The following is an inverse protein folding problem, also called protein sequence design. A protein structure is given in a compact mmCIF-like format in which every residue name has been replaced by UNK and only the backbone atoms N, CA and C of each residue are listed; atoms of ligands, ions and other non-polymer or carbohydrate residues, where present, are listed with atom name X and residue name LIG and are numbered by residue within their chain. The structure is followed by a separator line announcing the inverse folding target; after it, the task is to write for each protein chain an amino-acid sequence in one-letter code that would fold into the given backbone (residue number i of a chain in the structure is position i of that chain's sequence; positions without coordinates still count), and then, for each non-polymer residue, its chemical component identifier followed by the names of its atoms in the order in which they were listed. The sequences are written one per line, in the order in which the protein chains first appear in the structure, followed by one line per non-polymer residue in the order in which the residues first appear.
data_IF_060891347021
#
_entry.id   IF_060891347021
#
_cell.length_a   1.000
_cell.length_b   1.000
_cell.length_c   1.000
_cell.angle_alpha   90.00
_cell.angle_beta   90.00
_cell.angle_gamma   90.00
#
_symmetry.space_group_name_H-M   'P 1'
#
loop_
_entity.id
_entity.type
_entity.pdbx_description
1 polymer ?
#
# COMPACT_ATOMS: atom_id res chain seq x y z
N UNK A 1 -0.62 28.08 -26.32
CA UNK A 1 1.24 28.55 -25.86
C UNK A 1 0.85 27.11 -24.98
N UNK A 2 1.52 25.82 -25.83
CA UNK A 2 1.94 25.12 -25.54
C UNK A 2 3.05 24.31 -24.42
N UNK A 3 2.87 23.99 -23.63
CA UNK A 3 4.44 24.16 -22.25
C UNK A 3 4.56 22.76 -23.09
N UNK A 4 5.97 22.85 -22.75
CA UNK A 4 6.72 21.39 -22.53
C UNK A 4 6.67 20.79 -21.16
N UNK A 5 6.50 19.56 -20.65
CA UNK A 5 6.42 18.82 -19.26
C UNK A 5 8.08 18.91 -19.24
N UNK A 6 9.10 19.28 -18.80
CA UNK A 6 10.37 18.84 -18.74
C UNK A 6 10.47 18.54 -17.24
N UNK A 7 10.47 17.32 -16.69
CA UNK A 7 11.11 16.96 -15.37
C UNK A 7 12.79 16.90 -15.56
N UNK A 8 13.12 17.42 -14.18
CA UNK A 8 14.08 17.37 -13.53
C UNK A 8 14.84 18.20 -12.40
N UNK A 9 15.22 17.62 -11.39
CA UNK A 9 15.70 17.77 -10.24
C UNK A 9 16.93 19.28 -10.64
N UNK A 10 16.62 19.56 -9.06
CA UNK A 10 17.98 20.50 -8.19
C UNK A 10 17.79 21.34 -7.62
N UNK A 11 17.76 21.23 -5.99
CA UNK A 11 17.89 22.32 -4.34
C UNK A 11 16.69 22.79 -4.18
N UNK A 12 16.23 21.21 -2.90
CA UNK A 12 15.51 21.58 -2.57
C UNK A 12 13.89 21.90 -2.48
N UNK A 13 12.69 21.02 -2.62
CA UNK A 13 11.55 20.78 -3.25
C UNK A 13 10.38 21.43 -2.72
N UNK A 14 9.71 22.91 -2.36
CA UNK A 14 8.62 22.80 -2.13
C UNK A 14 7.59 21.52 -1.55
N UNK A 15 7.56 21.31 -1.03
CA UNK A 15 6.50 19.87 -0.66
C UNK A 15 5.35 20.26 -1.50
N UNK A 16 4.81 19.31 -2.23
CA UNK A 16 3.89 18.97 -3.12
C UNK A 16 3.05 18.56 -1.79
N UNK A 17 1.77 19.76 -1.48
CA UNK A 17 0.15 19.23 -1.27
C UNK A 17 -1.03 18.85 -2.42
N UNK A 18 -0.90 17.20 -2.55
CA UNK A 18 -1.76 17.15 -3.12
C UNK A 18 -2.72 16.92 -2.25
N UNK A 19 -3.87 18.25 -1.92
CA UNK A 19 -5.34 18.05 -1.82
C UNK A 19 -6.04 17.34 -2.52
N UNK A 20 -7.15 16.48 -2.00
CA UNK A 20 -7.56 15.81 -3.19
C UNK A 20 -9.69 16.28 -2.45
N UNK A 21 -10.31 16.56 -3.32
CA UNK A 21 -11.77 17.87 -3.34
C UNK A 21 -12.80 16.66 -3.91
N UNK A 22 -13.66 16.33 -3.76
CA UNK A 22 -14.90 15.88 -4.49
C UNK A 22 -15.05 16.44 -5.68
N UNK A 23 -14.67 18.05 -5.40
CA UNK A 23 -14.87 18.88 -6.65
C UNK A 23 -13.39 19.54 -7.02
N UNK A 24 -12.50 19.33 -6.60
CA UNK A 24 -11.12 19.77 -7.28
C UNK A 24 -10.13 19.20 -7.05
N UNK A 25 -9.03 18.96 -8.09
CA UNK A 25 -7.79 18.14 -7.49
C UNK A 25 -6.75 19.69 -7.84
N UNK A 26 -6.20 19.88 -7.04
CA UNK A 26 -5.46 20.90 -6.60
C UNK A 26 -3.70 20.23 -6.52
N UNK A 27 -3.09 20.56 -7.64
CA UNK A 27 -1.67 19.67 -7.95
C UNK A 27 -0.61 21.26 -7.79
N UNK A 28 0.29 21.54 -7.30
CA UNK A 28 1.23 22.37 -7.03
C UNK A 28 2.54 21.83 -7.92
N UNK A 29 2.86 22.62 -8.56
CA UNK A 29 4.22 22.06 -9.61
C UNK A 29 5.11 23.15 -8.97
N UNK A 30 5.91 21.84 -9.06
CA UNK A 30 7.00 22.74 -7.71
C UNK A 30 7.88 23.83 -9.04
N UNK A 31 8.11 23.73 -10.17
CA UNK A 31 8.68 24.98 -11.25
C UNK A 31 8.11 24.84 -12.59
N UNK A 32 7.69 25.42 -13.08
CA UNK A 32 7.28 25.81 -14.39
C UNK A 32 8.22 26.89 -15.40
N UNK A 33 9.31 26.02 -16.33
CA UNK A 33 9.95 27.37 -16.71
C UNK A 33 9.24 28.04 -18.17
N UNK A 34 9.66 29.27 -18.20
CA UNK A 34 9.16 29.58 -19.65
C UNK A 34 9.94 29.79 -20.32
N UNK A 35 9.84 29.87 -21.99
CA UNK A 35 10.65 29.55 -22.82
C UNK A 35 12.07 30.46 -22.58
N UNK A 36 12.40 30.88 -21.85
CA UNK A 36 13.51 32.09 -21.41
C UNK A 36 14.34 31.18 -20.30
N UNK A 37 13.64 30.28 -19.68
CA UNK A 37 14.43 29.56 -18.89
C UNK A 37 14.01 30.06 -17.41
N UNK A 38 13.17 31.27 -17.24
CA UNK A 38 12.99 31.68 -15.76
C UNK A 38 11.68 30.99 -14.77
N UNK A 39 11.84 30.24 -13.71
CA UNK A 39 10.97 30.22 -12.90
C UNK A 39 9.32 30.68 -12.68
N UNK A 40 8.58 29.79 -12.86
CA UNK A 40 7.63 30.80 -12.25
C UNK A 40 6.62 29.70 -11.49
N UNK A 41 6.09 30.08 -10.60
CA UNK A 41 5.40 28.71 -9.59
C UNK A 41 3.94 29.59 -10.59
N UNK A 42 3.85 27.64 -10.75
CA UNK A 42 2.31 27.66 -11.12
C UNK A 42 1.29 26.47 -9.98
N UNK A 43 0.27 27.19 -10.14
CA UNK A 43 -0.63 26.30 -9.55
C UNK A 43 -1.81 25.78 -10.76
N UNK A 44 -2.16 24.54 -10.98
CA UNK A 44 -2.49 24.05 -11.58
C UNK A 44 -3.21 23.17 -10.84
N UNK A 45 -5.11 24.37 -11.45
CA UNK A 45 -6.16 23.45 -10.69
C UNK A 45 -6.84 22.49 -11.85
N UNK A 46 -7.57 21.58 -11.77
CA UNK A 46 -7.79 20.55 -12.34
C UNK A 46 -9.59 20.30 -11.79
N UNK A 47 -10.08 20.84 -12.80
CA UNK A 47 -11.81 20.23 -12.43
C UNK A 47 -11.80 18.73 -13.11
N UNK A 48 -12.37 17.83 -11.96
CA UNK A 48 -12.18 16.64 -12.77
C UNK A 48 -13.70 16.57 -13.93
N UNK A 49 -13.33 16.21 -14.81
CA UNK A 49 -14.50 15.75 -15.96
C UNK A 49 -15.58 14.84 -15.89
N UNK A 50 -15.17 14.04 -15.12
CA UNK A 50 -15.71 13.05 -14.60
C UNK A 50 -15.26 12.24 -13.14
N UNK A 51 -16.07 12.37 -12.28
CA UNK A 51 -15.89 11.78 -10.84
C UNK A 51 -16.68 10.05 -11.06
N UNK A 52 -16.47 9.25 -11.49
CA UNK A 52 -16.83 7.98 -11.68
C UNK A 52 -17.28 7.06 -9.76
N UNK A 53 -17.63 7.47 -9.82
CA UNK A 53 -18.17 6.53 -8.42
C UNK A 53 -18.57 5.31 -8.61
N UNK A 54 -18.00 3.76 -8.37
CA UNK A 54 -18.60 2.93 -9.61
C UNK A 54 -19.71 2.70 -8.67
N UNK A 55 -21.21 2.53 -10.12
CA UNK A 55 -22.19 1.96 -9.81
C UNK A 55 -22.69 1.24 -8.23
N UNK A 56 -23.94 1.72 -7.74
CA UNK A 56 -23.83 1.13 -6.37
C UNK A 56 -24.03 -0.44 -6.78
N UNK A 57 -24.51 -1.18 -7.96
CA UNK A 57 -24.92 -1.92 -8.26
C UNK A 57 -24.40 -2.97 -9.04
N UNK A 58 -23.12 -2.81 -9.08
CA UNK A 58 -21.91 -3.73 -9.79
C UNK A 58 -21.90 -4.53 -9.31
N UNK A 59 -22.08 -5.96 -9.00
CA UNK A 59 -22.14 -7.40 -8.33
C UNK A 59 -20.53 -7.46 -7.95
N UNK A 60 -20.34 -6.94 -6.51
CA UNK A 60 -19.03 -6.34 -5.98
C UNK A 60 -18.53 -8.09 -5.63
N UNK A 61 -17.46 -8.18 -6.53
CA UNK A 61 -16.93 -9.42 -6.42
C UNK A 61 -16.28 -9.74 -5.19
N UNK A 62 -16.71 -11.21 -4.33
CA UNK A 62 -15.88 -10.85 -3.03
C UNK A 62 -14.57 -10.52 -2.78
N UNK A 63 -14.88 -9.97 -1.56
CA UNK A 63 -12.65 -9.20 -1.21
C UNK A 63 -12.14 -10.17 -0.71
N UNK A 64 -10.75 -10.93 -1.24
CA UNK A 64 -9.58 -11.39 -0.60
C UNK A 64 -8.88 -10.25 -0.25
N UNK A 65 -8.57 -10.23 1.20
CA UNK A 65 -7.63 -8.79 1.47
C UNK A 65 -6.18 -9.48 2.30
N UNK A 66 -4.97 -8.91 2.38
CA UNK A 66 -3.76 -9.13 2.80
C UNK A 66 -3.36 -7.99 3.18
N UNK A 67 -3.57 -7.51 4.96
CA UNK A 67 -2.55 -6.31 4.63
C UNK A 67 -1.03 -6.51 5.37
N UNK A 68 -0.26 -6.33 4.90
CA UNK A 68 0.94 -6.19 5.52
C UNK A 68 1.55 -5.53 6.05
N UNK A 69 2.10 -5.59 7.65
CA UNK A 69 2.09 -4.01 8.42
C UNK A 69 4.02 -4.48 8.53
N UNK A 70 4.29 -3.40 8.51
CA UNK A 70 5.63 -3.02 8.77
C UNK A 70 5.81 -2.82 10.49
N UNK A 71 6.71 -3.94 10.91
CA UNK A 71 7.02 -4.14 12.43
C UNK A 71 8.72 -3.53 12.50
N UNK A 72 9.01 -2.65 11.71
CA UNK A 72 10.12 -1.85 12.06
C UNK A 72 10.48 -1.28 13.08
N UNK A 73 11.63 -1.09 13.65
CA UNK A 73 11.95 -0.33 14.57
C UNK A 73 11.70 1.00 15.00
N UNK A 74 11.82 2.23 13.33
CA UNK A 74 11.41 2.82 13.54
C UNK A 74 10.33 3.59 13.66
N UNK A 75 8.82 2.88 13.71
CA UNK A 75 7.82 2.99 13.55
C UNK A 75 7.43 3.55 15.19
N UNK A 76 8.62 3.11 16.25
CA UNK A 76 8.55 3.45 17.43
C UNK A 76 8.37 4.96 17.78
N UNK A 77 9.26 5.83 17.05
CA UNK A 77 9.38 7.42 16.64
C UNK A 77 8.07 7.98 15.40
N UNK A 78 7.87 7.08 14.57
CA UNK A 78 7.07 7.80 13.33
C UNK A 78 5.91 7.23 13.35
N UNK A 79 5.49 6.48 14.04
CA UNK A 79 3.96 5.93 14.54
C UNK A 79 3.34 5.60 16.23
N UNK A 80 4.48 6.52 17.14
CA UNK A 80 4.60 6.30 18.57
C UNK A 80 2.84 5.94 19.30
N UNK A 81 1.40 6.31 18.41
CA UNK A 81 0.36 5.95 18.63
C UNK A 81 -0.72 4.78 18.02
N UNK A 82 0.69 4.31 17.34
CA UNK A 82 -0.10 2.93 16.67
C UNK A 82 -0.91 3.47 15.41
N UNK A 83 -1.23 4.29 14.79
CA UNK A 83 -2.47 4.81 14.09
C UNK A 83 -2.58 4.25 12.96
N UNK A 84 -1.38 3.44 12.64
CA UNK A 84 -1.46 2.55 11.43
C UNK A 84 -2.97 1.29 11.80
N UNK A 85 -2.80 0.81 13.13
CA UNK A 85 -3.76 0.21 13.49
C UNK A 85 -5.20 0.67 13.37
N UNK A 86 -5.89 1.71 14.03
CA UNK A 86 -7.06 2.68 13.77
C UNK A 86 -7.31 2.54 11.82
N UNK A 87 -6.10 3.02 10.78
CA UNK A 87 -6.60 2.80 10.10
C UNK A 87 -6.81 1.53 9.36
N UNK A 88 -6.42 0.26 9.88
CA UNK A 88 -6.42 -1.09 9.32
C UNK A 88 -7.62 -1.34 10.01
N UNK A 89 -8.19 -1.02 11.39
CA UNK A 89 -9.70 -1.26 11.95
C UNK A 89 -10.68 -0.15 10.80
N UNK A 90 -10.83 0.79 10.57
CA UNK A 90 -11.76 1.38 9.59
C UNK A 90 -11.63 0.79 8.43
N UNK A 91 -10.66 0.42 7.71
CA UNK A 91 -10.78 -0.31 6.13
C UNK A 91 -11.46 -1.78 6.80
N UNK A 92 -11.19 -2.37 7.81
CA UNK A 92 -11.93 -4.03 8.56
C UNK A 92 -13.68 -3.23 8.68
N UNK A 93 -14.20 -2.07 9.13
CA UNK A 93 -15.47 -2.15 9.33
C UNK A 93 -16.14 -1.96 8.01
N UNK A 94 -15.29 -1.92 6.49
CA UNK A 94 -16.12 -2.06 5.76
C UNK A 94 -16.08 -3.09 5.33
N UNK A 95 -15.52 -4.51 5.64
CA UNK A 95 -16.06 -5.57 5.49
C UNK A 95 -17.09 -5.79 5.29
N UNK A 96 -17.76 -6.93 4.30
CA UNK A 96 -18.73 -7.28 4.21
C UNK A 96 -18.75 -8.85 4.98
N UNK A 97 -19.92 -8.72 5.73
CA UNK A 97 -19.88 -10.40 6.38
C UNK A 97 -19.22 -11.20 5.63
N UNK A 98 -18.96 -12.73 6.02
CA UNK A 98 -18.55 -13.81 5.62
C UNK A 98 -19.74 -14.68 5.10
N UNK A 99 -19.30 -15.41 3.76
CA UNK A 99 -18.32 -15.34 2.84
C UNK A 99 -17.70 -14.70 2.11
N UNK A 100 -18.65 -13.39 2.19
CA UNK A 100 -18.30 -12.36 0.71
C UNK A 100 -16.76 -11.62 1.27
N UNK A 101 -16.65 -11.18 2.72
CA UNK A 101 -15.27 -11.02 2.17
C UNK A 101 -14.32 -11.87 3.30
N UNK A 102 -12.85 -11.66 3.25
CA UNK A 102 -12.10 -12.77 3.85
C UNK A 102 -10.55 -11.59 3.90
N UNK A 103 -10.03 -11.54 5.36
CA UNK A 103 -9.09 -10.64 5.41
C UNK A 103 -8.08 -11.59 5.68
N UNK A 104 -7.00 -11.49 5.76
CA UNK A 104 -5.46 -11.58 6.40
C UNK A 104 -4.50 -10.86 7.13
N UNK A 105 -3.90 -11.07 8.27
CA UNK A 105 -2.73 -9.96 8.85
C UNK A 105 -1.62 -10.44 8.93
N UNK A 106 -0.61 -9.85 7.98
CA UNK A 106 0.42 -9.89 7.98
C UNK A 106 1.46 -8.85 8.54
N UNK A 107 3.14 -9.01 9.36
CA UNK A 107 3.79 -8.40 9.68
C UNK A 107 5.18 -9.02 8.92
N UNK A 108 5.90 -7.54 8.97
CA UNK A 108 7.29 -8.01 8.34
C UNK A 108 8.40 -7.20 9.28
N UNK A 109 9.19 -8.27 9.19
CA UNK A 109 10.47 -7.64 10.03
C UNK A 109 11.85 -8.48 9.39
N UNK A 110 12.76 -7.94 9.87
CA UNK A 110 14.32 -8.92 9.26
C UNK A 110 14.28 -10.45 10.29
N UNK A 111 13.51 -10.61 11.20
CA UNK A 111 13.71 -11.53 11.52
C UNK A 111 12.81 -13.04 11.54
N UNK A 112 11.97 -12.83 10.15
CA UNK A 112 11.95 -13.53 9.16
C UNK A 112 11.82 -15.20 9.31
N UNK A 113 11.25 -15.63 10.43
CA UNK A 113 10.25 -17.13 10.11
C UNK A 113 9.19 -16.69 11.39
N UNK A 114 7.95 -16.46 11.18
CA UNK A 114 6.88 -16.86 11.68
C UNK A 114 6.84 -18.33 11.70
N UNK A 115 7.02 -19.09 12.78
CA UNK A 115 6.30 -20.34 12.86
C UNK A 115 5.26 -20.11 13.01
N UNK A 116 4.64 -21.12 11.93
CA UNK A 116 2.79 -20.95 11.80
C UNK A 116 2.40 -21.81 10.48
N UNK A 117 1.54 -22.64 10.83
CA UNK A 117 1.01 -23.10 9.58
C UNK A 117 0.15 -22.28 8.92
N UNK A 118 0.42 -21.64 8.09
CA UNK A 118 -0.76 -20.72 7.24
C UNK A 118 -1.98 -21.60 7.11
N UNK A 119 -2.65 -21.53 6.24
CA UNK A 119 -4.06 -22.21 5.93
C UNK A 119 -3.30 -23.13 4.44
N UNK A 120 -2.57 -21.94 4.25
CA UNK A 120 -1.74 -23.10 2.65
C UNK A 120 -1.08 -23.96 2.91
N UNK A 121 -0.37 -24.45 4.14
CA UNK A 121 0.38 -25.50 5.06
C UNK A 121 1.53 -24.50 4.84
N UNK A 122 2.04 -23.72 3.84
CA UNK A 122 3.75 -23.18 3.31
C UNK A 122 3.60 -22.24 4.55
N UNK A 123 4.98 -22.35 4.67
CA UNK A 123 5.76 -21.33 5.85
C UNK A 123 6.06 -19.58 5.19
N UNK A 124 5.71 -18.67 5.67
CA UNK A 124 6.51 -17.20 5.52
C UNK A 124 7.50 -17.16 5.75
N UNK A 125 8.94 -16.56 5.00
CA UNK A 125 10.04 -16.57 5.25
C UNK A 125 10.57 -14.48 5.57
N UNK A 126 9.83 -14.16 4.87
CA UNK A 126 10.20 -12.91 4.89
C UNK A 126 8.88 -12.19 5.98
N UNK A 127 7.49 -12.53 5.60
CA UNK A 127 6.39 -12.12 6.58
C UNK A 127 5.72 -13.04 7.56
N UNK A 128 5.24 -12.71 8.77
CA UNK A 128 5.02 -13.73 9.47
C UNK A 128 3.41 -13.25 9.74
N UNK A 129 2.25 -14.49 9.41
CA UNK A 129 1.50 -14.60 9.72
C UNK A 129 0.69 -14.06 11.11
N UNK A 130 0.12 -12.78 11.54
CA UNK A 130 -0.70 -12.86 12.45
C UNK A 130 -1.86 -13.31 12.81
N UNK A 131 -2.71 -12.99 11.26
CA UNK A 131 -4.14 -13.92 11.41
C UNK A 131 -4.35 -14.20 10.03
N UNK A 132 -4.66 -15.27 9.75
CA UNK A 132 -5.19 -15.79 8.78
C UNK A 132 -6.52 -15.88 7.90
N UNK A 133 -6.50 -15.97 7.02
CA UNK A 133 -7.62 -15.80 6.13
C UNK A 133 -9.65 -16.10 7.29
N UNK A 134 -9.82 -14.91 7.32
CA UNK A 134 -11.12 -15.02 7.86
C UNK A 134 -11.95 -14.09 7.74
N UNK A 135 -13.26 -13.83 7.64
CA UNK A 135 -14.31 -12.74 8.01
C UNK A 135 -14.65 -12.29 9.10
N UNK A 136 -13.92 -13.10 10.08
CA UNK A 136 -14.17 -12.30 11.58
C UNK A 136 -13.45 -11.25 11.81
N UNK A 137 -14.00 -9.64 12.13
CA UNK A 137 -13.13 -9.00 12.63
C UNK A 137 -12.79 -8.72 13.39
N UNK A 138 -13.45 -9.18 14.51
CA UNK A 138 -12.45 -9.57 16.06
C UNK A 138 -11.23 -10.13 15.97
N UNK A 139 -11.20 -11.73 14.92
CA UNK A 139 -10.30 -11.88 14.83
C UNK A 139 -8.67 -11.27 14.08
N UNK A 140 -9.41 -10.67 13.43
CA UNK A 140 -8.54 -9.27 12.25
C UNK A 140 -7.88 -8.36 13.07
N UNK A 141 -8.82 -7.95 13.79
CA UNK A 141 -8.26 -6.94 14.90
C UNK A 141 -7.39 -7.55 15.88
N UNK A 142 -7.59 -8.23 16.25
CA UNK A 142 -6.72 -8.92 17.55
C UNK A 142 -5.31 -9.71 16.65
N UNK A 143 -5.21 -9.64 15.12
CA UNK A 143 -4.39 -9.74 14.13
C UNK A 143 -3.54 -8.50 14.74
N UNK A 144 -4.11 -7.58 14.34
CA UNK A 144 -3.11 -6.04 13.90
C UNK A 144 -2.37 -5.55 15.15
N UNK A 145 -3.32 -5.72 16.34
CA UNK A 145 -2.82 -5.78 17.54
C UNK A 145 -1.48 -6.09 18.05
N UNK A 146 -1.13 -7.34 17.37
CA UNK A 146 0.28 -7.93 17.48
C UNK A 146 1.31 -7.43 16.46
N UNK A 147 0.92 -6.71 15.80
CA UNK A 147 1.53 -6.21 14.64
C UNK A 147 2.69 -5.46 15.54
N UNK A 148 3.76 -5.38 16.83
CA UNK A 148 4.00 -4.94 17.47
C UNK A 148 5.33 -4.32 16.89
N UNK A 149 6.12 -2.88 16.60
CA UNK A 149 7.33 -2.46 16.39
C UNK A 149 8.68 -3.15 16.57
N UNK A 150 9.34 -4.11 15.92
CA UNK A 150 10.59 -4.54 16.27
C UNK A 150 11.66 -5.02 15.19
N UNK A 151 12.67 -4.72 15.39
CA UNK A 151 13.89 -4.86 13.84
C UNK A 151 13.81 -4.32 12.47
N UNK A 152 14.68 -4.83 11.28
CA UNK A 152 14.76 -3.94 10.35
C UNK A 152 13.79 -4.05 9.49
N UNK A 153 13.91 -4.10 8.43
CA UNK A 153 12.52 -3.75 6.90
C UNK A 153 13.26 -4.39 5.75
N UNK A 154 12.77 -5.85 5.72
CA UNK A 154 12.73 -6.69 4.02
C UNK A 154 11.36 -6.24 3.14
N UNK A 155 10.91 -4.91 2.92
CA UNK A 155 9.74 -4.35 2.23
C UNK A 155 9.51 -5.01 1.20
N UNK A 156 10.41 -5.26 -0.36
CA UNK A 156 10.13 -6.19 -1.27
C UNK A 156 9.99 -7.09 -1.00
N UNK A 157 10.71 -8.08 -0.37
CA UNK A 157 10.66 -9.47 -0.35
C UNK A 157 9.34 -9.83 0.71
N UNK A 158 8.56 -9.41 1.75
CA UNK A 158 7.73 -9.63 2.47
C UNK A 158 6.36 -8.77 1.32
N UNK A 159 6.40 -8.14 0.25
CA UNK A 159 5.76 -7.71 -0.26
C UNK A 159 5.56 -8.30 -1.34
N UNK A 160 6.40 -9.14 -1.69
CA UNK A 160 6.17 -10.42 -2.93
C UNK A 160 5.45 -11.45 -2.23
N UNK A 161 5.96 -11.84 -0.93
CA UNK A 161 5.69 -12.82 -0.32
C UNK A 161 4.35 -13.12 -0.08
N UNK A 162 3.84 -11.84 0.35
CA UNK A 162 2.38 -11.53 0.93
C UNK A 162 1.62 -11.75 -0.45
N UNK A 163 1.63 -11.49 -1.79
CA UNK A 163 1.50 -11.39 -3.07
C UNK A 163 0.86 -12.51 -2.89
N UNK A 164 2.12 -13.52 -3.22
CA UNK A 164 2.02 -14.91 -3.41
C UNK A 164 1.24 -15.45 -2.47
N UNK A 165 1.16 -15.41 -1.24
CA UNK A 165 0.09 -15.92 -0.34
C UNK A 165 -1.09 -15.28 -0.25
N UNK A 166 -1.70 -14.13 -0.84
CA UNK A 166 -2.61 -14.26 -1.65
C UNK A 166 -3.52 -15.18 -2.57
N UNK A 167 -2.37 -14.70 -3.68
CA UNK A 167 -2.52 -15.28 -4.91
C UNK A 167 -2.64 -17.03 -4.78
N UNK A 168 -1.92 -17.62 -3.99
CA UNK A 168 -2.31 -18.96 -3.73
C UNK A 168 -2.91 -19.14 -3.08
N UNK A 169 -3.99 -18.78 -2.16
CA UNK A 169 -5.31 -18.88 -1.70
C UNK A 169 -6.15 -18.83 -2.93
N UNK A 170 -7.06 -20.21 -3.05
CA UNK A 170 -7.80 -20.32 -3.76
C UNK A 170 -9.15 -21.08 -3.15
N UNK A 171 -9.87 -19.69 -3.14
CA UNK A 171 -11.66 -20.25 -2.05
C UNK A 171 -12.36 -20.91 -3.14
N UNK A 172 -13.40 -21.25 -3.50
CA UNK A 172 -14.59 -21.55 -4.19
C UNK A 172 -14.81 -20.64 -5.03
N UNK A 173 -15.25 -18.99 -4.81
CA UNK A 173 -15.41 -17.80 -5.60
C UNK A 173 -14.33 -17.12 -5.83
N UNK A 174 -15.05 -16.69 -7.14
CA UNK A 174 -13.79 -15.55 -7.55
C UNK A 174 -14.06 -14.38 -7.00
N UNK A 175 -12.75 -14.13 -6.11
CA UNK A 175 -12.40 -12.87 -5.32
C UNK A 175 -11.90 -11.15 -5.98
N UNK A 176 -11.78 -10.61 -5.64
CA UNK A 176 -11.05 -9.31 -5.82
C UNK A 176 -10.04 -9.54 -4.85
N UNK A 177 -8.48 -9.74 -5.40
CA UNK A 177 -7.36 -9.20 -4.49
C UNK A 177 -6.93 -8.53 -4.14
N UNK A 178 -6.78 -7.83 -2.79
CA UNK A 178 -6.26 -6.96 -2.27
C UNK A 178 -4.81 -7.17 -1.49
N UNK A 179 -3.88 -6.37 -1.65
CA UNK A 179 -2.41 -6.50 -0.46
C UNK A 179 -2.68 -4.94 -0.42
N UNK A 180 -2.46 -4.64 1.05
CA UNK A 180 -2.46 -3.78 1.58
C UNK A 180 -1.04 -3.38 2.36
N UNK A 181 -0.38 -2.67 1.96
CA UNK A 181 1.12 -2.50 2.28
C UNK A 181 1.06 -0.96 3.52
N UNK A 182 1.22 -1.06 4.74
CA UNK A 182 1.47 0.22 5.92
C UNK A 182 3.06 0.09 6.34
N UNK A 183 3.75 1.18 5.60
CA UNK A 183 5.07 1.48 5.28
C UNK A 183 5.78 2.14 6.26
N UNK A 184 7.31 2.42 6.75
CA UNK A 184 7.55 4.01 6.97
C UNK A 184 8.77 4.06 5.61
N UNK A 185 8.65 2.79 4.95
CA UNK A 185 9.81 2.93 3.55
C UNK A 185 10.72 3.32 3.31
N UNK A 186 11.70 2.48 4.31
CA UNK A 186 12.89 2.73 3.75
C UNK A 186 13.47 1.22 3.20
N UNK A 187 13.27 0.38 2.45
CA UNK A 187 14.05 -0.81 2.28
C UNK A 187 15.35 -0.71 2.74
N UNK A 188 15.99 -1.81 3.62
CA UNK A 188 17.43 -1.94 3.72
C UNK A 188 17.85 -3.34 3.89
N UNK A 189 16.85 -4.24 3.80
CA UNK A 189 17.56 -5.78 4.12
C UNK A 189 17.10 -6.43 3.11
N UNK A 190 16.09 -5.93 1.93
CA UNK A 190 15.57 -6.70 0.80
C UNK A 190 16.39 -7.48 -0.02
N UNK A 191 16.41 -9.15 -0.31
CA UNK A 191 17.52 -9.36 -1.28
C UNK A 191 16.76 -9.44 -2.83
N UNK A 192 15.64 -8.77 -2.82
CA UNK A 192 15.13 -8.12 -4.25
C UNK A 192 15.19 -6.96 -4.41
N UNK A 193 15.69 -6.11 -5.35
CA UNK A 193 15.19 -5.11 -5.85
C UNK A 193 14.03 -4.38 -6.31
N UNK A 194 13.59 -3.23 -5.83
CA UNK A 194 12.86 -3.01 -6.66
C UNK A 194 12.33 -3.24 -7.79
N UNK A 195 12.90 -3.68 -8.82
CA UNK A 195 12.70 -3.90 -10.25
C UNK A 195 12.26 -5.27 -10.47
N UNK A 196 12.83 -6.28 -9.21
CA UNK A 196 12.56 -7.57 -8.95
C UNK A 196 11.48 -7.62 -8.78
N UNK A 197 10.93 -6.73 -7.46
CA UNK A 197 9.94 -6.95 -6.83
C UNK A 197 8.77 -6.54 -7.63
N UNK A 198 8.70 -5.80 -8.45
CA UNK A 198 7.68 -4.84 -9.41
C UNK A 198 7.37 -5.72 -10.39
N UNK A 199 8.26 -6.82 -10.89
CA UNK A 199 8.70 -8.08 -12.15
C UNK A 199 7.31 -8.83 -11.57
N UNK A 200 8.10 -10.01 -10.13
CA UNK A 200 6.82 -10.41 -10.06
C UNK A 200 6.08 -10.26 -9.48
N UNK A 201 5.03 -9.28 -9.14
CA UNK A 201 4.07 -8.77 -8.64
C UNK A 201 3.48 -8.75 -9.77
N UNK A 202 3.89 -7.80 -11.19
CA UNK A 202 3.00 -7.82 -12.10
C UNK A 202 2.70 -9.11 -12.60
N UNK A 203 3.75 -10.21 -12.81
CA UNK A 203 3.49 -11.37 -13.12
C UNK A 203 2.39 -12.25 -12.15
N UNK A 204 2.64 -11.81 -10.82
CA UNK A 204 1.55 -12.70 -10.23
C UNK A 204 0.36 -11.98 -10.64
N UNK A 205 -0.22 -10.62 -10.88
CA UNK A 205 -1.29 -10.32 -11.55
C UNK A 205 -1.81 -10.34 -12.40
N UNK A 206 -1.18 -11.25 -13.40
CA UNK A 206 -1.33 -11.31 -14.66
C UNK A 206 -1.58 -13.00 -14.85
N UNK A 207 -0.90 -14.19 -14.11
CA UNK A 207 -0.51 -15.18 -14.60
C UNK A 207 -1.93 -16.46 -13.64
N UNK A 208 -2.64 -15.50 -13.01
CA UNK A 208 -3.96 -16.17 -12.45
C UNK A 208 -5.21 -16.07 -12.39
N UNK A 209 -5.46 -15.35 -13.95
CA UNK A 209 -7.03 -14.72 -14.10
C UNK A 209 -7.28 -14.29 -12.61
N UNK A 210 -7.11 -13.81 -11.85
CA UNK A 210 -7.16 -12.92 -11.06
C UNK A 210 -6.57 -11.68 -10.55
N UNK A 211 -7.02 -10.39 -10.03
CA UNK A 211 -6.69 -9.07 -10.69
C UNK A 211 -6.21 -8.99 -9.06
N UNK A 212 -5.10 -9.07 -8.53
CA UNK A 212 -4.04 -8.54 -7.83
C UNK A 212 -3.67 -7.17 -7.73
N UNK A 213 -4.00 -6.50 -6.64
CA UNK A 213 -3.78 -5.04 -6.75
C UNK A 213 -3.50 -4.95 -5.33
N UNK A 214 -1.95 -4.22 -5.57
CA UNK A 214 -1.04 -3.64 -4.41
C UNK A 214 -1.21 -2.57 -3.90
N UNK A 215 -2.26 -1.78 -2.45
CA UNK A 215 -1.81 -0.19 -2.07
C UNK A 215 -0.75 -0.65 -1.24
N UNK A 216 -0.30 1.11 -1.28
CA UNK A 216 0.73 1.22 -0.50
C UNK A 216 0.51 2.63 0.52
N UNK A 217 0.51 2.74 1.65
CA UNK A 217 0.12 3.53 2.52
C UNK A 217 1.95 3.80 3.23
N UNK A 218 2.25 5.00 2.49
CA UNK A 218 3.14 5.31 3.49
C UNK A 218 3.64 6.25 4.64
N UNK A 219 4.13 6.26 5.43
CA UNK A 219 4.19 6.80 7.10
C UNK A 219 5.21 7.71 7.09
N UNK A 220 4.93 8.51 7.64
CA UNK A 220 6.41 9.56 8.14
C UNK A 220 6.90 10.26 6.83
N UNK A 221 8.24 11.05 7.02
CA UNK A 221 8.67 12.13 6.30
C UNK A 221 9.63 11.39 5.54
N UNK A 222 9.99 10.72 5.66
CA UNK A 222 12.03 10.03 5.48
C UNK A 222 11.56 8.76 4.52
N UNK A 223 10.55 8.71 3.22
CA UNK A 223 9.92 7.24 2.53
C UNK A 223 10.67 7.61 1.02
N UNK A 224 10.85 6.70 0.41
CA UNK A 224 11.68 6.40 -0.90
C UNK A 224 10.04 6.46 -1.63
N UNK A 225 9.28 7.89 -1.87
CA UNK A 225 8.31 7.85 -2.73
C UNK A 225 8.78 7.40 -3.96
N UNK A 226 9.57 7.40 -4.55
CA UNK A 226 9.32 6.81 -6.49
C UNK A 226 9.32 5.01 -6.25
N UNK A 227 9.81 4.60 -5.44
CA UNK A 227 10.05 2.83 -5.15
C UNK A 227 8.68 2.46 -4.90
N UNK A 228 8.03 3.05 -3.10
CA UNK A 228 6.69 2.72 -2.85
C UNK A 228 5.40 3.34 -4.08
N UNK A 229 5.62 4.11 -4.82
CA UNK A 229 4.82 4.07 -6.01
C UNK A 229 5.17 3.54 -7.06
N UNK A 230 6.06 3.00 -7.51
CA UNK A 230 6.53 1.87 -8.65
C UNK A 230 5.97 0.57 -7.85
N UNK A 231 6.19 0.14 -6.78
CA UNK A 231 5.90 -0.79 -6.23
C UNK A 231 4.33 -0.75 -6.49
N UNK A 232 3.41 -0.02 -6.10
CA UNK A 232 1.97 0.02 -5.71
C UNK A 232 1.52 -0.18 -7.97
N UNK A 233 2.01 0.71 -7.95
CA UNK A 233 1.86 1.10 -9.63
C UNK A 233 1.84 -0.50 -10.79
N UNK A 234 2.78 -0.96 -10.22
CA UNK A 234 2.88 -2.44 -11.17
C UNK A 234 1.65 -3.61 -10.98
N UNK A 235 0.68 -2.86 -9.96
CA UNK A 235 -0.67 -3.84 -10.12
C UNK A 235 -1.72 -2.89 -10.78
N UNK A 236 -1.59 -1.77 -10.71
CA UNK A 236 -2.85 -0.66 -10.83
C UNK A 236 -2.78 -0.35 -9.61
N UNK A 237 -2.41 -0.36 -8.64
CA UNK A 237 -2.70 0.23 -7.09
C UNK A 237 -2.25 1.79 -6.93
N UNK A 238 -2.48 1.92 -5.48
CA UNK A 238 -2.25 3.38 -5.24
C UNK A 238 -1.41 3.42 -4.25
N UNK A 239 -0.18 4.60 -4.60
CA UNK A 239 0.16 4.78 -3.02
C UNK A 239 -0.44 6.10 -2.31
N UNK A 240 -0.48 5.87 -0.92
CA UNK A 240 -1.05 7.21 -0.37
C UNK A 240 0.38 7.49 0.43
N UNK A 241 0.48 8.63 0.65
CA UNK A 241 1.38 9.55 1.41
C UNK A 241 0.53 9.79 2.79
N UNK A 242 0.63 8.94 4.12
CA UNK A 242 0.64 9.81 5.43
C UNK A 242 1.80 10.44 6.28
N UNK A 243 1.84 11.81 5.86
CA UNK A 243 3.41 12.19 6.43
C UNK A 243 3.27 12.08 7.98
N UNK A 244 2.07 12.44 8.68
CA UNK A 244 1.91 11.94 10.02
C UNK A 244 1.02 11.15 10.36
N UNK A 245 1.12 10.55 11.09
CA UNK A 245 0.03 9.18 11.66
C UNK A 245 -1.45 10.13 11.75
N UNK A 246 -2.11 11.30 11.63
CA UNK A 246 -2.83 11.64 12.11
C UNK A 246 -3.69 12.19 10.98
N UNK A 247 -2.71 12.02 10.11
CA UNK A 247 -3.25 12.07 8.58
C UNK A 247 -4.27 10.52 7.81
N UNK A 248 -4.06 9.61 8.81
CA UNK A 248 -4.66 8.66 8.60
C UNK A 248 -6.11 8.83 9.27
N UNK A 249 -6.59 9.67 10.09
CA UNK A 249 -8.35 9.33 10.48
C UNK A 249 -9.58 9.67 9.74
#
# INVERSE_FOLDING_TARGET
MEFNIALLQGGDPPQPITQLSASQVSLQVNRVTDLLGIPQPVTLTLTPTRIENPPPDLPQRPLLMAVLMDGSGSLLVLDPQSRRFLAVFRLLDQFRPAPLDLGAILRFDNRGAGFGLTALGQPLRTAQLLQDFTGDKELLRRGVLRAVPGGNTALYDATVEAGRFLSDFRPTERFNRRLVVFTDGIDNESTRSINQATQELTTLARERGQKLTVYVVGLGVDLNLLELQRLAAATEGTFVLARFADQLS
#
